data_IF_120832624327
#
_entry.id   IF_120832624327
#
_cell.length_a   1.000
_cell.length_b   1.000
_cell.length_c   1.000
_cell.angle_alpha   90.00
_cell.angle_beta   90.00
_cell.angle_gamma   90.00
#
_symmetry.space_group_name_H-M   'P 1'
#
loop_
_entity.id
_entity.type
_entity.pdbx_description
1 polymer ?
#
# COMPACT_ATOMS: atom_id res chain seq x y z
N UNK A 1 -4.05 6.94 5.08
CA UNK A 1 -4.32 6.06 4.77
C UNK A 1 -5.35 6.34 5.98
N UNK A 2 -5.75 6.98 6.70
CA UNK A 2 -7.04 7.25 7.55
C UNK A 2 -7.96 7.88 6.95
N UNK A 3 -7.91 8.61 6.15
CA UNK A 3 -8.92 9.57 5.39
C UNK A 3 -10.09 8.17 4.28
N UNK A 4 -9.41 7.05 4.18
CA UNK A 4 -10.29 6.06 3.66
C UNK A 4 -10.92 4.81 4.71
N UNK A 5 -10.38 5.36 5.73
CA UNK A 5 -11.00 4.47 6.91
C UNK A 5 -12.49 4.13 6.81
N UNK A 6 -13.50 5.10 6.49
CA UNK A 6 -14.38 5.12 6.24
C UNK A 6 -14.97 4.28 5.24
N UNK A 7 -14.20 4.50 4.33
CA UNK A 7 -14.65 4.37 2.49
C UNK A 7 -13.66 3.02 2.41
N UNK A 8 -13.34 2.22 3.23
CA UNK A 8 -12.26 1.20 2.70
C UNK A 8 -12.76 -0.14 1.74
N UNK A 9 -14.32 0.05 1.28
CA UNK A 9 -15.32 -0.68 0.67
C UNK A 9 -15.15 -0.25 -1.12
N UNK A 10 -15.62 1.25 -0.89
CA UNK A 10 -15.66 2.17 -1.77
C UNK A 10 -14.35 2.53 -2.68
N UNK A 11 -13.28 2.79 -2.43
CA UNK A 11 -12.21 3.16 -2.72
C UNK A 11 -10.98 2.66 -2.18
N UNK A 12 -10.35 2.11 -2.89
CA UNK A 12 -8.96 1.77 -3.20
C UNK A 12 -7.48 2.81 -2.99
N UNK A 13 -6.57 2.37 -2.44
CA UNK A 13 -5.21 3.22 -1.95
C UNK A 13 -4.19 2.33 -3.45
N UNK A 14 -3.79 3.70 -4.22
CA UNK A 14 -2.36 3.65 -4.62
C UNK A 14 -1.44 4.29 -4.29
N UNK A 15 -0.49 3.24 -4.14
CA UNK A 15 1.37 4.01 -3.57
C UNK A 15 1.70 5.19 -4.85
N UNK A 16 1.65 6.29 -4.49
CA UNK A 16 2.78 7.17 -5.59
C UNK A 16 4.23 6.68 -6.02
N UNK A 17 4.98 6.67 -6.70
CA UNK A 17 5.59 6.15 -7.68
C UNK A 17 6.97 6.80 -6.99
N UNK A 18 7.16 8.10 -6.41
CA UNK A 18 8.37 8.33 -5.45
C UNK A 18 8.57 7.86 -4.06
N UNK A 19 7.52 6.68 -3.89
CA UNK A 19 7.53 6.22 -1.97
C UNK A 19 8.80 5.47 -1.99
N UNK A 20 9.27 5.14 -1.38
CA UNK A 20 11.02 4.34 -1.38
C UNK A 20 9.82 2.57 -0.89
N UNK A 21 10.77 2.02 -1.40
CA UNK A 21 10.33 0.36 -0.89
C UNK A 21 9.74 0.39 0.33
N UNK A 22 11.16 0.58 1.23
CA UNK A 22 11.02 0.58 2.91
C UNK A 22 9.59 1.57 3.70
N UNK A 23 9.02 2.57 2.53
CA UNK A 23 8.04 3.19 3.21
C UNK A 23 6.87 2.54 2.36
N UNK A 24 7.28 1.91 1.27
CA UNK A 24 6.05 1.35 0.72
C UNK A 24 5.45 0.26 1.32
N UNK A 25 6.16 -0.43 2.20
CA UNK A 25 5.94 -1.60 3.00
C UNK A 25 5.19 -1.78 4.08
N UNK A 26 5.62 -0.07 4.95
CA UNK A 26 4.72 0.33 5.90
C UNK A 26 3.38 0.42 5.89
N UNK A 27 2.99 0.95 4.47
CA UNK A 27 1.73 1.26 4.16
C UNK A 27 1.29 0.31 3.59
N UNK A 28 1.57 -0.63 3.01
CA UNK A 28 1.10 -1.62 3.04
C UNK A 28 0.17 -2.46 4.05
N UNK A 29 1.74 -2.65 5.27
CA UNK A 29 1.02 -3.17 6.53
C UNK A 29 -0.24 -2.66 7.14
N UNK A 30 -0.32 -1.07 7.32
CA UNK A 30 -0.84 0.10 7.77
C UNK A 30 -2.45 -0.36 6.64
N UNK A 31 -2.58 -0.68 5.40
CA UNK A 31 -3.46 -0.95 4.90
C UNK A 31 -4.16 -2.03 5.70
N UNK A 32 -3.68 -3.19 5.63
CA UNK A 32 -4.24 -4.26 6.18
C UNK A 32 -5.03 -4.44 7.50
N UNK A 33 -3.95 -3.17 7.97
CA UNK A 33 -4.73 -3.19 9.26
C UNK A 33 -6.44 -2.51 9.45
N UNK A 34 -6.54 -1.52 8.25
CA UNK A 34 -7.30 -0.74 7.93
C UNK A 34 -8.53 -1.54 7.29
N UNK A 35 -8.34 -2.58 6.62
CA UNK A 35 -8.67 -3.35 5.37
C UNK A 35 -8.98 -2.70 4.27
N UNK A 36 -7.75 -1.58 3.82
CA UNK A 36 -7.89 -1.22 3.09
C UNK A 36 -7.47 -1.75 1.42
N UNK A 37 -7.63 -1.93 0.79
CA UNK A 37 -7.19 -2.51 -0.81
C UNK A 37 -6.16 -1.72 -1.18
N UNK A 38 -5.37 -2.28 -1.45
CA UNK A 38 -4.11 -1.49 -2.37
C UNK A 38 -3.55 -2.07 -4.04
N UNK A 39 -3.81 -1.24 -5.00
CA UNK A 39 -4.04 -1.43 -5.91
C UNK A 39 -2.53 -2.10 -6.61
N UNK A 40 -1.19 -1.30 -6.12
CA UNK A 40 0.00 -1.47 -6.50
C UNK A 40 0.83 -2.08 -5.14
N UNK A 41 0.05 -3.30 -4.48
CA UNK A 41 0.78 -3.46 -2.99
C UNK A 41 2.33 -4.32 -3.19
N UNK A 42 2.33 -4.75 -4.48
CA UNK A 42 3.75 -5.42 -4.89
C UNK A 42 4.77 -4.48 -5.61
N UNK A 43 4.14 -3.75 -5.78
CA UNK A 43 5.05 -3.02 -6.53
C UNK A 43 6.46 -3.09 -6.23
N UNK A 44 7.49 -3.08 -6.74
CA UNK A 44 9.02 -2.46 -6.39
C UNK A 44 9.59 -3.47 -4.78
N UNK A 45 8.58 -4.00 -4.65
CA UNK A 45 8.93 -5.21 -3.25
C UNK A 45 9.56 -6.12 -3.68
N UNK A 46 8.66 -7.34 -4.99
CA UNK A 46 9.42 -8.38 -5.49
C UNK A 46 11.44 -7.82 -6.06
N UNK A 47 11.23 -6.85 -6.72
CA UNK A 47 12.31 -6.50 -7.40
C UNK A 47 13.49 -6.51 -6.24
N UNK A 48 13.67 -6.44 -4.76
CA UNK A 48 14.68 -6.58 -3.94
C UNK A 48 14.12 -7.81 -3.22
N UNK A 49 13.62 -8.69 -3.82
CA UNK A 49 14.01 -10.38 -3.38
C UNK A 49 14.53 -11.43 -4.36
N UNK A 50 14.19 -11.08 -5.69
CA UNK A 50 14.57 -11.73 -6.44
C UNK A 50 16.32 -11.28 -7.03
N UNK A 51 16.64 -10.41 -6.00
CA UNK A 51 18.27 -9.82 -6.13
C UNK A 51 19.23 -10.01 -4.51
#
# INVERSE_FOLDING_TARGET
LEVLMMHNRTYCAEIAHNISTRKRKKIVERAAELDVVVTNKLARLRSQEDE
#
